data_IF_007135696789
#
_entry.id   IF_007135696789
#
_cell.length_a   1.000
_cell.length_b   1.000
_cell.length_c   1.000
_cell.angle_alpha   90.00
_cell.angle_beta   90.00
_cell.angle_gamma   90.00
#
_symmetry.space_group_name_H-M   'P 1'
#
loop_
_entity.id
_entity.type
_entity.pdbx_description
1 polymer ?
#
# COMPACT_ATOMS: atom_id res chain seq x y z
N UNK A 1 9.32 20.75 107.86
CA UNK A 1 8.39 20.84 106.89
C UNK A 1 9.08 20.61 105.28
N UNK A 2 9.71 19.79 104.68
CA UNK A 2 10.76 19.33 103.70
C UNK A 2 9.70 19.88 102.49
N UNK A 3 9.80 20.14 101.37
CA UNK A 3 9.82 19.92 99.90
C UNK A 3 10.62 20.90 99.35
N UNK A 4 11.28 19.31 98.60
CA UNK A 4 11.84 19.57 97.51
C UNK A 4 11.29 19.17 96.00
N UNK A 5 11.36 19.93 95.09
CA UNK A 5 10.84 19.73 93.78
C UNK A 5 11.65 18.87 92.93
N UNK A 6 11.09 17.71 92.38
CA UNK A 6 11.68 17.00 91.91
C UNK A 6 12.51 17.80 90.32
N UNK A 7 13.61 16.68 90.01
CA UNK A 7 13.90 17.24 88.56
C UNK A 7 13.74 16.10 87.59
N UNK A 8 12.89 16.66 86.94
CA UNK A 8 12.36 15.74 85.70
C UNK A 8 13.55 14.94 84.96
N UNK A 9 13.46 13.82 84.35
CA UNK A 9 14.93 13.44 83.24
C UNK A 9 14.26 13.76 81.47
N UNK A 10 15.34 14.57 81.04
CA UNK A 10 14.98 15.23 79.72
C UNK A 10 14.92 13.41 79.06
N UNK A 11 13.97 13.82 78.58
CA UNK A 11 13.46 12.88 76.60
C UNK A 11 14.68 11.84 76.39
N UNK A 12 13.82 11.09 76.42
CA UNK A 12 14.98 10.03 75.40
C UNK A 12 15.10 10.26 73.58
N UNK A 13 16.41 10.80 73.37
CA UNK A 13 16.83 10.62 72.29
C UNK A 13 16.51 9.25 71.27
N UNK A 14 15.83 9.95 70.49
CA UNK A 14 15.31 8.71 69.81
C UNK A 14 17.05 8.68 68.84
N UNK A 15 17.50 7.53 69.01
CA UNK A 15 18.69 7.06 67.81
C UNK A 15 18.21 7.27 66.72
N UNK A 16 18.41 8.14 65.47
CA UNK A 16 18.17 8.26 64.44
C UNK A 16 19.43 7.49 63.55
N UNK A 17 18.99 6.01 63.48
CA UNK A 17 19.80 5.40 63.15
C UNK A 17 20.28 5.78 61.44
N UNK A 18 21.49 6.45 61.07
CA UNK A 18 22.19 7.07 60.09
C UNK A 18 22.60 5.24 59.12
N UNK A 19 22.06 5.37 57.73
CA UNK A 19 22.35 4.55 56.53
C UNK A 19 23.70 4.12 56.86
N UNK A 20 24.47 3.25 56.87
CA UNK A 20 25.68 2.45 56.45
C UNK A 20 26.07 2.56 55.14
N UNK A 21 27.29 2.96 54.64
CA UNK A 21 27.87 3.14 53.76
C UNK A 21 27.42 1.98 52.90
N UNK A 22 27.47 0.81 53.80
CA UNK A 22 27.50 -0.90 53.14
C UNK A 22 26.01 -0.97 52.38
N UNK A 23 25.12 -0.48 53.41
CA UNK A 23 23.84 -0.25 52.68
C UNK A 23 23.27 -0.07 51.60
N UNK A 24 23.81 1.15 51.69
CA UNK A 24 23.45 2.58 50.19
C UNK A 24 23.82 1.72 49.20
N UNK A 25 25.38 1.20 49.36
CA UNK A 25 26.22 0.32 47.76
C UNK A 25 25.06 -0.91 47.79
N UNK A 26 24.76 -1.70 49.25
CA UNK A 26 24.05 -2.99 48.62
C UNK A 26 22.51 -2.79 47.57
N UNK A 27 21.97 -1.55 48.45
CA UNK A 27 20.42 -0.82 47.48
C UNK A 27 20.84 -0.59 45.76
N UNK A 28 21.87 0.06 45.56
CA UNK A 28 22.64 0.66 44.43
C UNK A 28 22.89 -0.73 43.60
N UNK A 29 23.36 -1.40 44.00
CA UNK A 29 23.85 -2.67 43.29
C UNK A 29 22.85 -3.75 42.64
N UNK A 30 21.57 -3.73 43.59
CA UNK A 30 20.50 -4.10 43.14
C UNK A 30 19.43 -3.15 42.34
N UNK A 31 19.20 -1.80 42.68
CA UNK A 31 19.22 -1.03 41.48
C UNK A 31 19.02 -1.16 40.69
N UNK A 32 20.95 -1.14 39.97
CA UNK A 32 21.36 -1.28 38.30
C UNK A 32 21.23 -2.94 38.29
N UNK A 33 21.06 -3.59 38.96
CA UNK A 33 20.30 -4.98 38.47
C UNK A 33 19.48 -5.09 38.10
N UNK A 34 18.06 -4.09 38.48
CA UNK A 34 17.39 -4.20 38.02
C UNK A 34 17.13 -2.75 36.95
N UNK A 35 17.79 -1.81 36.72
CA UNK A 35 17.68 -1.20 35.55
C UNK A 35 18.18 -2.02 34.58
N UNK A 36 19.11 -2.97 34.68
CA UNK A 36 19.43 -3.46 33.43
C UNK A 36 18.71 -4.51 33.26
N UNK A 37 17.82 -5.40 33.97
CA UNK A 37 16.96 -5.90 33.50
C UNK A 37 15.67 -5.14 32.95
N UNK A 38 15.16 -4.20 33.69
CA UNK A 38 14.66 -2.94 32.69
C UNK A 38 14.65 -2.67 31.19
N UNK A 39 15.74 -2.45 30.82
CA UNK A 39 16.35 -1.89 29.60
C UNK A 39 16.59 -3.01 28.51
N UNK A 40 16.41 -4.37 28.92
CA UNK A 40 16.88 -5.44 28.15
C UNK A 40 14.88 -5.82 27.72
N UNK A 41 13.95 -5.62 28.70
CA UNK A 41 12.86 -5.23 28.13
C UNK A 41 12.26 -4.73 27.67
N UNK A 42 12.85 -3.53 27.74
CA UNK A 42 12.24 -2.19 26.60
C UNK A 42 12.94 -2.16 25.44
N UNK A 43 14.27 -2.92 25.11
CA UNK A 43 14.78 -3.43 23.99
C UNK A 43 14.02 -4.18 23.14
N UNK A 44 13.54 -5.02 23.52
CA UNK A 44 13.17 -6.27 23.33
C UNK A 44 10.78 -6.02 22.74
N UNK A 45 10.37 -4.83 23.57
CA UNK A 45 9.35 -4.03 23.48
C UNK A 45 9.95 -3.45 22.42
N UNK A 46 10.86 -1.98 22.04
CA UNK A 46 11.21 -1.94 20.99
C UNK A 46 11.36 -2.55 19.43
N UNK A 47 11.49 -4.02 19.29
CA UNK A 47 12.13 -4.52 18.42
C UNK A 47 10.73 -5.01 17.75
N UNK A 48 9.55 -5.64 18.78
CA UNK A 48 8.92 -6.03 18.20
C UNK A 48 7.72 -4.55 17.89
N UNK A 49 7.76 -3.53 18.77
CA UNK A 49 6.99 -2.52 17.73
C UNK A 49 7.67 -1.90 16.77
N UNK A 50 8.61 -1.49 15.79
CA UNK A 50 9.61 -1.91 15.01
C UNK A 50 8.81 -2.56 13.83
N UNK A 51 9.07 -4.30 14.23
CA UNK A 51 8.61 -5.09 13.53
C UNK A 51 6.77 -5.38 13.39
N UNK A 52 6.23 -4.83 13.93
CA UNK A 52 4.92 -4.47 13.95
C UNK A 52 4.43 -3.17 13.19
N UNK A 53 5.01 -2.07 13.18
CA UNK A 53 5.03 -0.84 12.23
C UNK A 53 5.35 -0.83 10.80
N UNK A 54 6.44 -1.89 11.01
CA UNK A 54 7.08 -2.53 9.47
C UNK A 54 5.88 -3.29 8.53
N UNK A 55 5.21 -3.91 9.45
CA UNK A 55 4.23 -5.23 8.89
C UNK A 55 3.02 -4.19 8.73
N UNK A 56 2.45 -2.98 9.46
CA UNK A 56 1.29 -2.17 9.45
C UNK A 56 1.43 -1.37 8.07
N UNK A 57 2.87 -0.77 7.42
CA UNK A 57 3.01 -0.17 6.82
C UNK A 57 2.89 -1.12 5.26
N UNK A 58 3.30 -2.22 5.05
CA UNK A 58 2.88 -2.90 3.96
C UNK A 58 1.52 -3.29 3.71
N UNK A 59 0.66 -3.49 4.59
CA UNK A 59 -0.80 -3.23 4.47
C UNK A 59 -1.24 -2.30 4.23
N UNK A 60 -1.17 -1.29 4.74
CA UNK A 60 -1.59 -0.06 4.10
C UNK A 60 -1.33 0.40 2.73
N UNK A 61 -0.21 -0.10 2.39
CA UNK A 61 0.44 0.25 1.41
C UNK A 61 -0.88 -0.77 0.28
N UNK A 62 -0.33 -1.98 0.50
CA UNK A 62 -1.28 -2.69 -0.02
C UNK A 62 -2.65 -2.91 -0.21
N UNK A 63 -3.42 -1.78 0.73
CA UNK A 63 -4.74 -1.60 0.96
C UNK A 63 -4.78 -0.61 -0.32
N UNK A 64 -4.62 0.62 -0.13
CA UNK A 64 -4.52 1.36 -0.92
C UNK A 64 -4.25 0.79 -2.88
N UNK A 65 -3.28 0.27 -3.03
CA UNK A 65 -2.92 -0.58 -4.29
C UNK A 65 -4.09 -1.35 -4.85
N UNK A 66 -4.50 -2.19 -4.13
CA UNK A 66 -6.06 -2.84 -4.34
C UNK A 66 -7.48 -1.89 -4.26
N UNK A 67 -7.69 -0.90 -4.07
CA UNK A 67 -8.56 0.35 -3.47
C UNK A 67 -8.54 0.73 -4.82
N UNK A 68 -7.07 1.23 -4.92
CA UNK A 68 -7.05 1.65 -6.80
C UNK A 68 -7.32 0.91 -7.87
N UNK A 69 -7.06 -0.61 -7.55
CA UNK A 69 -7.06 -1.33 -8.52
C UNK A 69 -8.52 -1.88 -8.76
N UNK A 70 -9.36 -1.96 -7.60
CA UNK A 70 -10.40 -2.05 -7.64
C UNK A 70 -11.48 -0.86 -8.22
N UNK A 71 -11.10 0.47 -8.09
CA UNK A 71 -11.81 1.56 -8.82
C UNK A 71 -11.52 1.31 -10.11
N UNK A 72 -10.42 1.36 -10.70
CA UNK A 72 -9.79 1.37 -12.07
C UNK A 72 -10.82 0.13 -12.45
N UNK A 73 -10.60 -1.17 -12.26
CA UNK A 73 -11.56 -2.05 -12.86
C UNK A 73 -12.94 -1.62 -12.85
N UNK A 74 -14.07 -0.73 -11.59
CA UNK A 74 -15.15 -0.42 -11.73
C UNK A 74 -15.66 0.24 -12.74
N UNK A 75 -14.26 1.44 -13.02
CA UNK A 75 -14.54 2.52 -13.94
C UNK A 75 -14.92 1.94 -15.48
N UNK A 76 -14.38 0.82 -15.57
CA UNK A 76 -14.19 -0.07 -17.04
C UNK A 76 -16.10 0.19 -17.65
N UNK A 77 -15.38 0.78 -19.23
CA UNK A 77 -16.53 1.28 -20.08
C UNK A 77 -16.52 0.80 -21.16
N UNK A 78 -17.90 0.46 -21.82
CA UNK A 78 -18.23 -0.21 -22.77
C UNK A 78 -18.13 0.62 -24.28
N UNK A 79 -17.80 0.78 -25.36
CA UNK A 79 -18.42 1.72 -26.41
C UNK A 79 -18.43 0.62 -27.61
N UNK A 80 -19.97 1.00 -28.19
CA UNK A 80 -20.55 0.73 -29.07
C UNK A 80 -19.91 0.52 -30.68
N UNK A 81 -19.44 1.52 -31.10
CA UNK A 81 -19.38 2.02 -32.13
C UNK A 81 -17.40 1.11 -32.82
N UNK A 82 -16.99 0.16 -31.66
CA UNK A 82 -15.78 -0.14 -32.40
C UNK A 82 -15.22 -2.03 -31.71
N UNK A 83 -16.32 -2.48 -31.53
CA UNK A 83 -16.18 -3.66 -32.10
C UNK A 83 -17.74 -3.94 -32.60
N UNK A 84 -17.25 -5.04 -33.27
CA UNK A 84 -18.16 -6.48 -34.07
C UNK A 84 -19.06 -6.72 -32.77
N UNK A 85 -20.60 -6.86 -33.11
CA UNK A 85 -21.62 -7.08 -31.93
C UNK A 85 -21.84 -6.69 -30.90
N UNK A 86 -21.71 -4.99 -30.91
CA UNK A 86 -22.36 -4.46 -29.47
C UNK A 86 -21.57 -3.76 -28.68
N UNK A 87 -21.80 -3.31 -27.41
CA UNK A 87 -21.62 -2.73 -26.46
C UNK A 87 -20.44 -3.78 -25.72
N UNK A 88 -19.46 -4.23 -25.97
CA UNK A 88 -18.58 -4.94 -25.23
C UNK A 88 -17.21 -4.27 -24.54
N UNK A 89 -17.39 -4.33 -22.93
CA UNK A 89 -15.97 -3.86 -22.62
C UNK A 89 -15.11 -4.98 -22.58
N UNK A 90 -13.70 -3.73 -23.60
CA UNK A 90 -12.68 -4.57 -23.73
C UNK A 90 -11.70 -4.61 -23.00
N UNK A 91 -11.51 -5.87 -21.69
CA UNK A 91 -10.27 -6.57 -21.28
C UNK A 91 -8.99 -6.94 -22.01
N UNK A 92 -7.87 -6.28 -22.17
CA UNK A 92 -6.65 -6.74 -22.86
C UNK A 92 -5.73 -7.05 -22.28
N UNK A 93 -4.92 -8.69 -21.93
CA UNK A 93 -4.23 -9.77 -21.57
C UNK A 93 -3.52 -9.75 -22.65
N UNK A 94 -2.59 -9.58 -23.27
CA UNK A 94 -1.51 -9.99 -24.04
C UNK A 94 -0.47 -11.04 -22.91
N UNK A 95 -0.15 -11.14 -21.47
CA UNK A 95 0.19 -11.79 -20.88
C UNK A 95 -0.16 -11.78 -19.59
N UNK A 96 -0.51 -12.80 -19.23
CA UNK A 96 -0.92 -13.13 -17.43
C UNK A 96 -0.67 -12.29 -16.72
N UNK A 97 0.78 -11.55 -16.26
CA UNK A 97 1.48 -10.21 -15.74
C UNK A 97 0.90 -8.52 -16.13
N UNK A 98 0.01 -8.67 -17.32
CA UNK A 98 -0.34 -7.63 -18.03
C UNK A 98 -1.59 -7.38 -18.59
N UNK A 99 -2.82 -6.09 -17.72
CA UNK A 99 -4.15 -5.90 -18.06
C UNK A 99 -3.75 -4.88 -18.36
N UNK A 100 -4.70 -4.78 -19.10
CA UNK A 100 -5.43 -2.99 -19.84
C UNK A 100 -6.45 -3.30 -20.70
N UNK A 101 -7.26 -2.09 -19.95
CA UNK A 101 -8.79 -1.39 -20.14
C UNK A 101 -9.19 0.13 -20.39
N UNK A 102 -10.13 0.20 -21.09
CA UNK A 102 -10.46 1.51 -20.66
C UNK A 102 -11.66 1.88 -20.06
N UNK A 103 -11.57 3.00 -19.23
CA UNK A 103 -12.86 3.62 -18.06
C UNK A 103 -12.46 5.26 -18.13
N UNK A 104 -13.37 5.55 -17.02
CA UNK A 104 -14.25 6.37 -17.07
C UNK A 104 -13.41 7.48 -15.69
N UNK A 105 -13.32 8.58 -15.52
CA UNK A 105 -13.09 9.51 -14.10
C UNK A 105 -11.85 8.54 -13.57
N UNK A 106 -10.76 8.21 -14.13
CA UNK A 106 -9.49 7.30 -14.12
C UNK A 106 -8.34 8.55 -13.41
N UNK A 107 -7.89 8.31 -11.81
CA UNK A 107 -7.01 9.19 -11.73
C UNK A 107 -5.48 9.17 -12.19
N UNK A 108 -5.14 10.14 -12.44
CA UNK A 108 -3.78 10.38 -13.31
C UNK A 108 -4.01 10.86 -14.12
N UNK A 109 -4.98 10.52 -14.91
CA UNK A 109 -5.13 10.47 -16.53
C UNK A 109 -5.10 12.42 -16.72
N UNK A 110 -4.26 12.51 -16.71
CA UNK A 110 -3.74 14.18 -17.11
C UNK A 110 -4.10 14.44 -18.58
N UNK A 111 -5.26 15.15 -18.65
CA UNK A 111 -5.91 15.48 -20.41
C UNK A 111 -4.87 16.90 -21.03
N UNK A 112 -4.89 17.24 -22.07
CA UNK A 112 -4.55 17.90 -22.83
C UNK A 112 -4.90 18.91 -22.41
N UNK A 113 -5.39 19.56 -21.52
CA UNK A 113 -5.90 20.84 -21.13
C UNK A 113 -5.93 21.08 -19.85
N UNK A 114 -5.75 21.62 -18.60
CA UNK A 114 -5.76 21.82 -17.65
C UNK A 114 -7.35 21.97 -17.01
N UNK A 115 -8.46 21.88 -17.61
CA UNK A 115 -9.52 22.17 -17.39
C UNK A 115 -10.48 20.63 -16.39
N UNK A 116 -10.03 21.04 -15.01
CA UNK A 116 -10.13 19.48 -13.94
C UNK A 116 -11.78 19.48 -13.83
N UNK A 117 -12.39 19.52 -14.59
CA UNK A 117 -13.68 19.67 -15.21
C UNK A 117 -14.73 18.27 -16.13
N UNK A 118 -13.51 17.85 -16.86
CA UNK A 118 -13.70 16.78 -17.79
C UNK A 118 -13.53 15.28 -17.62
N UNK A 119 -14.64 14.85 -17.36
CA UNK A 119 -14.25 13.16 -17.03
C UNK A 119 -13.80 12.71 -18.28
N UNK A 120 -12.80 12.18 -18.65
CA UNK A 120 -12.06 11.95 -20.16
C UNK A 120 -12.05 10.41 -20.05
N UNK A 121 -12.00 10.29 -20.80
CA UNK A 121 -12.08 8.21 -20.99
C UNK A 121 -10.34 8.07 -21.15
N UNK A 122 -9.70 6.92 -20.26
CA UNK A 122 -8.56 6.52 -20.14
C UNK A 122 -8.63 4.98 -20.65
N UNK A 123 -7.34 4.64 -21.15
CA UNK A 123 -6.85 3.36 -20.94
C UNK A 123 -5.78 3.37 -19.56
N UNK A 124 -6.11 2.28 -18.65
CA UNK A 124 -5.19 1.36 -17.64
C UNK A 124 -4.83 0.45 -17.83
N UNK A 125 -3.47 1.02 -17.53
CA UNK A 125 -2.48 -0.44 -17.85
C UNK A 125 -1.91 -0.59 -16.85
N UNK A 126 -2.07 -2.32 -16.16
CA UNK A 126 -0.88 -2.76 -15.25
C UNK A 126 -0.08 -3.74 -15.35
N UNK A 127 1.38 -3.57 -14.96
CA UNK A 127 2.23 -4.30 -15.51
C UNK A 127 3.11 -4.61 -14.11
N UNK A 128 3.70 -6.09 -14.12
CA UNK A 128 4.35 -6.44 -12.92
C UNK A 128 5.85 -5.96 -13.87
N UNK A 129 6.58 -5.05 -12.82
CA UNK A 129 8.28 -5.19 -13.15
C UNK A 129 8.73 -6.30 -12.51
N UNK A 130 8.84 -7.67 -12.72
CA UNK A 130 9.83 -8.37 -12.62
C UNK A 130 10.89 -7.94 -11.89
N UNK A 131 12.17 -7.14 -12.84
CA UNK A 131 13.03 -6.65 -12.35
C UNK A 131 13.28 -5.87 -10.89
N UNK A 132 12.22 -4.55 -10.41
CA UNK A 132 12.23 -4.02 -9.12
C UNK A 132 10.99 -4.90 -8.75
N UNK A 133 10.37 -5.40 -8.80
CA UNK A 133 9.33 -6.31 -7.51
C UNK A 133 8.21 -5.52 -7.45
N UNK A 134 8.09 -4.39 -8.66
CA UNK A 134 6.95 -3.39 -8.60
C UNK A 134 5.68 -3.61 -9.09
N UNK A 135 4.43 -3.56 -8.64
CA UNK A 135 3.11 -3.23 -9.22
C UNK A 135 3.47 -1.90 -9.79
N UNK A 136 3.33 -1.98 -10.97
CA UNK A 136 3.38 -0.75 -12.03
C UNK A 136 1.84 -0.15 -12.68
N UNK A 137 1.50 1.27 -12.58
CA UNK A 137 0.20 1.45 -13.76
C UNK A 137 0.56 2.75 -14.18
N UNK A 138 -0.26 2.62 -15.23
CA UNK A 138 -0.20 3.82 -15.88
C UNK A 138 -1.64 3.68 -16.64
N UNK A 139 -2.52 5.32 -16.80
CA UNK A 139 -3.17 5.98 -17.59
C UNK A 139 -2.98 6.90 -18.47
N UNK A 140 -3.84 6.81 -19.47
CA UNK A 140 -3.25 7.88 -20.70
C UNK A 140 -5.02 7.54 -21.81
N UNK A 141 -4.92 8.90 -21.92
CA UNK A 141 -6.18 9.38 -22.75
C UNK A 141 -6.24 9.45 -24.39
N UNK A 142 -6.82 9.95 -25.07
CA UNK A 142 -7.00 9.96 -26.54
C UNK A 142 -6.46 11.03 -26.92
N UNK A 143 -5.04 10.74 -27.57
CA UNK A 143 -4.59 11.73 -28.23
C UNK A 143 -3.43 12.94 -27.35
N UNK A 144 -2.69 12.27 -26.30
CA UNK A 144 -1.67 13.33 -26.07
C UNK A 144 -0.53 13.77 -26.29
N UNK A 145 -0.26 13.11 -27.91
CA UNK A 145 1.02 13.64 -28.73
C UNK A 145 0.75 13.53 -30.16
N UNK A 146 0.64 15.04 -30.45
CA UNK A 146 0.95 15.61 -31.78
C UNK A 146 0.76 14.50 -33.05
N UNK A 147 -0.37 14.28 -33.58
CA UNK A 147 -0.17 12.87 -34.80
C UNK A 147 -0.26 11.88 -34.17
N UNK A 148 -0.88 11.74 -33.23
CA UNK A 148 -1.43 10.09 -32.95
C UNK A 148 -2.76 10.12 -33.32
N UNK A 149 -2.52 9.18 -34.36
CA UNK A 149 -4.07 8.31 -34.60
C UNK A 149 -4.86 7.10 -34.20
N UNK A 150 -4.42 6.71 -32.94
CA UNK A 150 -4.47 5.90 -32.28
C UNK A 150 -6.18 5.94 -31.21
N UNK A 151 -7.01 4.90 -31.60
CA UNK A 151 -7.94 5.32 -30.92
C UNK A 151 -8.32 3.68 -29.46
N UNK A 152 -8.61 4.67 -28.49
CA UNK A 152 -8.47 3.84 -26.97
C UNK A 152 -9.26 2.60 -27.56
N UNK A 153 -10.27 2.40 -28.37
CA UNK A 153 -11.00 1.31 -28.59
C UNK A 153 -10.93 0.00 -29.87
N UNK A 154 -9.81 0.69 -30.63
CA UNK A 154 -9.49 0.24 -32.16
C UNK A 154 -8.26 -1.00 -31.57
N UNK A 155 -7.80 -2.39 -32.72
CA UNK A 155 -7.41 -3.01 -32.23
C UNK A 155 -6.26 -2.88 -31.92
N UNK A 156 -5.36 -3.46 -30.87
CA UNK A 156 -4.38 -3.25 -30.06
C UNK A 156 -3.38 -3.74 -29.51
N UNK A 157 -3.13 -4.79 -31.00
CA UNK A 157 -2.59 -5.83 -30.94
C UNK A 157 -1.34 -5.69 -31.53
N UNK A 158 -1.22 -4.28 -32.06
CA UNK A 158 0.10 -4.08 -33.17
C UNK A 158 0.88 -3.15 -32.58
N UNK A 159 1.81 -2.95 -32.95
CA UNK A 159 2.91 -2.65 -32.70
C UNK A 159 2.57 -0.64 -32.38
N UNK A 160 1.57 0.06 -33.34
CA UNK A 160 0.64 1.14 -32.67
C UNK A 160 -0.01 1.24 -31.38
N UNK A 161 0.34 0.24 -30.24
CA UNK A 161 -0.81 0.28 -29.16
C UNK A 161 0.43 1.53 -28.39
N UNK A 162 -0.22 2.19 -27.89
CA UNK A 162 0.82 3.66 -27.35
C UNK A 162 1.56 3.12 -25.89
N UNK A 163 1.68 1.71 -25.17
CA UNK A 163 1.95 0.94 -24.32
C UNK A 163 3.12 0.61 -24.65
N UNK A 164 3.65 0.16 -26.46
CA UNK A 164 5.19 0.19 -26.81
C UNK A 164 5.72 1.64 -26.88
N UNK A 165 4.97 2.68 -26.65
CA UNK A 165 6.34 4.44 -26.94
C UNK A 165 6.08 4.99 -25.78
N UNK A 166 7.15 4.50 -25.03
CA UNK A 166 7.49 5.70 -23.71
C UNK A 166 6.61 5.84 -22.62
N UNK A 167 5.93 5.45 -22.49
CA UNK A 167 4.73 4.92 -21.21
C UNK A 167 5.10 4.97 -20.18
N UNK A 168 5.10 6.41 -19.41
CA UNK A 168 5.89 6.56 -18.07
C UNK A 168 4.51 5.50 -17.01
N UNK A 169 5.41 4.24 -16.62
CA UNK A 169 4.32 4.12 -15.58
C UNK A 169 4.77 4.27 -14.37
N UNK A 170 3.78 4.11 -13.63
CA UNK A 170 3.80 4.95 -12.02
C UNK A 170 3.97 3.61 -10.99
N UNK A 171 5.17 3.26 -10.36
CA UNK A 171 4.72 2.32 -8.95
C UNK A 171 3.82 2.88 -8.60
N UNK A 172 2.73 1.85 -7.95
CA UNK A 172 1.66 1.83 -7.43
C UNK A 172 2.32 1.07 -5.89
N UNK A 173 3.21 -0.18 -5.51
CA UNK A 173 3.25 -0.54 -4.54
C UNK A 173 4.62 -1.99 -4.88
N UNK A 174 5.75 -1.54 -4.17
CA UNK A 174 6.47 -2.74 -4.25
C UNK A 174 6.43 -3.88 -3.00
N UNK A 175 7.35 -4.75 -3.71
CA UNK A 175 7.56 -6.11 -2.92
C UNK A 175 6.28 -6.90 -3.21
N UNK A 176 5.81 -7.25 -4.76
CA UNK A 176 4.98 -7.86 -5.74
C UNK A 176 6.20 -8.60 -6.11
N UNK A 177 5.80 -10.20 -6.07
CA UNK A 177 6.40 -10.96 -6.21
C UNK A 177 6.12 -11.82 -7.85
N UNK A 178 4.63 -12.13 -7.81
CA UNK A 178 3.73 -12.22 -8.43
C UNK A 178 2.28 -11.81 -8.82
N UNK A 179 1.81 -11.58 -10.07
CA UNK A 179 0.56 -10.70 -10.79
C UNK A 179 0.03 -11.41 -11.43
N UNK A 180 -0.89 -12.38 -11.41
CA UNK A 180 -1.77 -13.24 -12.24
C UNK A 180 -3.20 -12.48 -12.08
N UNK A 181 -3.65 -12.36 -13.22
CA UNK A 181 -5.29 -11.88 -14.19
C UNK A 181 -5.82 -13.14 -14.30
N UNK A 182 -6.62 -13.12 -14.22
CA UNK A 182 -8.02 -14.81 -14.64
C UNK A 182 -8.86 -13.92 -14.89
N UNK A 183 -9.67 -13.77 -16.29
CA UNK A 183 -10.98 -13.67 -16.70
C UNK A 183 -11.91 -14.95 -16.44
N UNK A 184 -12.81 -14.55 -16.31
CA UNK A 184 -13.94 -15.67 -16.36
C UNK A 184 -15.23 -15.20 -17.44
N UNK A 185 -15.41 -16.67 -18.05
CA UNK A 185 -16.74 -16.18 -19.20
C UNK A 185 -18.04 -16.42 -18.03
N UNK A 186 -18.90 -16.40 -19.00
CA UNK A 186 -20.32 -16.40 -18.66
C UNK A 186 -20.45 -17.61 -18.22
N UNK A 187 -19.84 -18.59 -18.34
CA UNK A 187 -20.06 -19.72 -18.11
C UNK A 187 -19.05 -20.36 -16.96
N UNK A 188 -18.95 -19.08 -16.26
CA UNK A 188 -17.42 -19.58 -15.06
C UNK A 188 -16.33 -20.07 -15.36
N UNK A 189 -15.84 -20.28 -16.87
CA UNK A 189 -14.65 -20.37 -16.96
C UNK A 189 -13.85 -19.61 -16.88
N UNK A 190 -12.18 -19.88 -16.51
CA UNK A 190 -11.47 -19.61 -16.37
C UNK A 190 -10.86 -19.38 -17.76
N UNK A 191 -10.31 -17.72 -18.02
CA UNK A 191 -9.45 -17.32 -19.53
C UNK A 191 -8.23 -16.75 -19.35
N UNK A 192 -7.11 -17.18 -19.56
CA UNK A 192 -5.54 -16.56 -18.95
C UNK A 192 -4.83 -15.52 -20.64
N UNK A 193 -6.06 -15.88 -21.64
CA UNK A 193 -5.45 -14.51 -22.92
C UNK A 193 -6.71 -13.92 -23.56
N UNK A 194 -6.74 -12.98 -23.34
CA UNK A 194 -8.50 -12.19 -24.32
C UNK A 194 -7.67 -11.84 -25.44
N UNK A 195 -7.17 -12.67 -26.85
CA UNK A 195 -7.40 -12.60 -27.60
C UNK A 195 -8.26 -12.87 -28.83
N UNK A 196 -9.12 -11.83 -28.77
CA UNK A 196 -9.80 -11.84 -30.06
C UNK A 196 -10.99 -13.48 -30.61
N UNK A 197 -11.48 -13.71 -29.06
CA UNK A 197 -12.40 -14.74 -29.22
C UNK A 197 -13.59 -14.01 -28.81
N UNK A 198 -14.21 -13.18 -30.47
CA UNK A 198 -15.67 -13.06 -30.16
C UNK A 198 -16.80 -13.92 -29.87
N UNK A 199 -17.18 -13.54 -28.85
CA UNK A 199 -18.27 -14.42 -28.14
C UNK A 199 -19.60 -14.60 -28.94
N UNK A 200 -19.08 -15.21 -30.32
CA UNK A 200 -20.49 -15.71 -30.95
C UNK A 200 -21.38 -16.50 -30.12
N UNK A 201 -22.33 -15.67 -29.53
CA UNK A 201 -24.18 -15.81 -28.63
C UNK A 201 -24.61 -15.68 -30.36
N UNK A 202 -25.33 -16.89 -30.35
CA UNK A 202 -26.12 -17.17 -31.53
C UNK A 202 -27.41 -16.02 -31.74
#
# INVERSE_FOLDING_TARGET
>A
MNTSPATQPFGAHRRCRAFTLVELLAALAVLVVMMFLLFRFISGAQQAWSAANARQEVYEKARVAMDLLTRDLQSAIACSDHAPGGFHIRFQQLDPENLRFVGAGIVGAEGPDDDSALSTLAEVGYQLDTANHTLDRACLWSCSVPGCTWDLYRDRSGGDAYFNHGTKFQEVIDGVLDLTFTSYTTAMAPQSSWLGAAVETA
#
